data_IF_212097691066
#
_entry.id   IF_212097691066
#
_cell.length_a   1.000
_cell.length_b   1.000
_cell.length_c   1.000
_cell.angle_alpha   90.00
_cell.angle_beta   90.00
_cell.angle_gamma   90.00
#
_symmetry.space_group_name_H-M   'P 1'
#
loop_
_entity.id
_entity.type
_entity.pdbx_description
1 polymer ?
#
# COMPACT_ATOMS: atom_id res chain seq x y z
N UNK A 1 18.13 -35.22 -14.60
CA UNK A 1 19.20 -34.40 -14.64
C UNK A 1 19.08 -34.17 -16.53
N UNK A 2 19.21 -32.99 -17.31
CA UNK A 2 19.10 -33.28 -18.44
C UNK A 2 20.99 -32.74 -18.84
N UNK A 3 21.24 -33.37 -20.06
CA UNK A 3 22.76 -33.22 -20.68
C UNK A 3 23.09 -31.48 -20.37
N UNK A 4 22.27 -31.00 -20.57
CA UNK A 4 22.06 -29.18 -20.62
C UNK A 4 22.60 -28.89 -19.40
N UNK A 5 22.07 -29.20 -18.12
CA UNK A 5 22.11 -29.41 -16.75
C UNK A 5 23.31 -29.18 -16.21
N UNK A 6 24.16 -30.70 -16.76
CA UNK A 6 25.58 -31.08 -16.73
C UNK A 6 26.65 -30.32 -17.35
N UNK A 7 26.42 -29.99 -18.75
CA UNK A 7 27.28 -29.12 -19.58
C UNK A 7 27.68 -27.34 -18.34
N UNK A 8 26.25 -26.88 -18.41
CA UNK A 8 26.21 -25.71 -17.49
C UNK A 8 26.85 -25.46 -15.87
N UNK A 9 26.93 -26.65 -15.13
CA UNK A 9 27.53 -26.74 -13.94
C UNK A 9 28.60 -27.09 -13.95
N UNK A 10 29.27 -27.71 -15.14
CA UNK A 10 31.30 -27.78 -15.61
C UNK A 10 31.86 -26.88 -15.83
N UNK A 11 31.23 -25.27 -15.58
CA UNK A 11 31.93 -24.13 -16.24
C UNK A 11 31.56 -23.12 -15.36
N UNK A 12 30.70 -23.15 -14.10
CA UNK A 12 30.63 -22.23 -12.77
C UNK A 12 31.49 -22.88 -12.21
N UNK A 13 31.92 -22.40 -11.30
CA UNK A 13 32.80 -22.33 -9.89
C UNK A 13 31.34 -22.34 -8.92
N UNK A 14 31.49 -23.08 -7.62
CA UNK A 14 30.36 -22.92 -6.59
C UNK A 14 30.35 -21.59 -6.09
N UNK A 15 31.07 -20.46 -6.18
CA UNK A 15 31.00 -19.40 -5.53
C UNK A 15 30.37 -18.68 -6.39
N UNK A 16 30.34 -18.92 -7.46
CA UNK A 16 29.32 -17.91 -8.50
C UNK A 16 28.15 -18.85 -9.08
N UNK A 17 27.90 -20.14 -8.62
CA UNK A 17 26.47 -20.16 -8.10
C UNK A 17 26.43 -19.60 -6.95
N UNK A 18 26.32 -19.57 -5.85
CA UNK A 18 26.08 -18.86 -4.33
C UNK A 18 25.67 -17.02 -5.03
N UNK A 19 26.86 -16.55 -5.90
CA UNK A 19 27.00 -15.18 -6.13
C UNK A 19 25.46 -15.08 -6.99
N UNK A 20 24.72 -16.33 -8.01
CA UNK A 20 23.96 -16.06 -8.99
C UNK A 20 22.60 -16.26 -7.93
N UNK A 21 22.57 -17.16 -7.02
CA UNK A 21 21.46 -17.36 -5.99
C UNK A 21 20.87 -16.05 -5.05
N UNK A 22 22.53 -15.88 -4.81
CA UNK A 22 21.74 -14.44 -4.10
C UNK A 22 21.50 -13.28 -5.10
N UNK A 23 21.72 -13.14 -6.09
CA UNK A 23 21.78 -11.91 -7.34
C UNK A 23 20.21 -12.68 -7.65
N UNK A 24 19.88 -13.88 -8.21
CA UNK A 24 18.17 -13.97 -7.83
C UNK A 24 17.34 -13.48 -7.07
N UNK A 25 17.37 -13.39 -5.90
CA UNK A 25 16.97 -13.46 -4.52
C UNK A 25 16.81 -12.03 -4.43
N UNK A 26 17.67 -11.08 -4.69
CA UNK A 26 17.41 -9.67 -5.24
C UNK A 26 16.10 -9.32 -5.79
N UNK A 27 16.61 -10.01 -7.27
CA UNK A 27 15.55 -9.85 -7.97
C UNK A 27 14.27 -10.06 -7.82
N UNK A 28 13.82 -11.33 -7.20
CA UNK A 28 12.43 -11.98 -6.93
C UNK A 28 12.32 -10.48 -5.48
N UNK A 29 13.01 -10.33 -5.31
CA UNK A 29 12.23 -9.46 -3.85
C UNK A 29 12.07 -8.19 -4.67
N UNK A 30 12.83 -7.51 -5.55
CA UNK A 30 12.38 -6.17 -6.20
C UNK A 30 11.08 -6.62 -6.98
N UNK A 31 11.08 -7.54 -7.76
CA UNK A 31 9.76 -8.08 -8.69
C UNK A 31 8.84 -7.99 -7.56
N UNK A 32 9.08 -8.72 -6.15
CA UNK A 32 7.56 -8.88 -5.01
C UNK A 32 7.44 -7.54 -4.66
N UNK A 33 8.03 -6.48 -4.47
CA UNK A 33 7.94 -5.59 -4.11
C UNK A 33 7.23 -4.32 -5.29
N UNK A 34 7.28 -4.95 -6.44
CA UNK A 34 6.60 -4.07 -7.83
C UNK A 34 5.31 -4.97 -7.57
N UNK A 35 4.91 -6.26 -7.16
CA UNK A 35 4.02 -6.83 -7.33
C UNK A 35 2.88 -6.27 -6.26
N UNK A 36 3.66 -5.61 -5.11
CA UNK A 36 2.80 -4.97 -3.99
C UNK A 36 2.15 -3.80 -4.69
N UNK A 37 0.44 -4.24 -4.89
CA UNK A 37 -0.14 -2.99 -5.43
C UNK A 37 0.18 -1.50 -4.73
N UNK A 38 0.44 -0.54 -4.96
CA UNK A 38 -0.10 0.34 -4.37
C UNK A 38 -1.50 0.51 -3.76
N UNK A 39 -1.65 1.11 -2.38
CA UNK A 39 -2.88 1.30 -2.27
C UNK A 39 -2.94 2.91 -1.79
N UNK A 40 -4.27 3.57 -2.59
CA UNK A 40 -4.36 4.79 -3.30
C UNK A 40 -5.73 5.28 -1.80
N UNK A 41 -5.46 5.93 -1.01
CA UNK A 41 -5.84 6.36 0.01
C UNK A 41 -6.71 8.15 -0.18
N UNK A 42 -7.85 8.59 -1.01
CA UNK A 42 -8.56 9.68 -0.89
C UNK A 42 -8.35 10.08 0.41
N UNK A 43 -8.68 11.20 0.58
CA UNK A 43 -8.91 12.02 1.87
C UNK A 43 -9.75 12.86 1.45
N UNK A 44 -11.37 13.02 1.97
CA UNK A 44 -11.94 14.53 1.34
C UNK A 44 -11.61 16.00 2.28
N UNK A 45 -11.56 16.70 1.93
CA UNK A 45 -10.67 17.81 2.35
C UNK A 45 -11.39 19.36 1.76
N UNK A 46 -11.80 19.75 3.06
CA UNK A 46 -13.25 21.20 2.59
C UNK A 46 -12.28 22.10 2.93
N UNK A 47 -10.79 22.47 2.94
CA UNK A 47 -9.72 23.24 2.84
C UNK A 47 -9.96 23.84 4.58
N UNK A 48 -10.37 23.08 5.30
CA UNK A 48 -10.44 23.83 6.91
C UNK A 48 -9.62 23.24 7.30
N UNK A 49 -9.13 23.97 8.67
CA UNK A 49 -8.14 23.35 9.36
C UNK A 49 -8.12 22.05 9.82
N UNK A 50 -9.69 21.75 10.81
CA UNK A 50 -9.96 20.06 10.85
C UNK A 50 -9.55 18.79 9.92
N UNK A 51 -9.65 19.29 8.57
CA UNK A 51 -9.18 18.56 7.50
C UNK A 51 -7.77 18.31 7.23
N UNK A 52 -6.60 19.30 7.70
CA UNK A 52 -5.71 19.19 7.57
C UNK A 52 -4.92 18.63 8.62
N UNK A 53 -5.81 18.39 9.91
CA UNK A 53 -5.58 17.94 11.37
C UNK A 53 -5.87 15.93 10.70
N UNK A 54 -6.78 16.19 10.29
CA UNK A 54 -7.51 14.63 10.18
C UNK A 54 -6.46 13.76 9.04
N UNK A 55 -6.10 14.96 8.25
CA UNK A 55 -5.01 14.55 6.84
C UNK A 55 -3.40 13.77 7.83
N UNK A 56 -3.25 15.14 8.58
CA UNK A 56 -1.88 14.86 9.46
C UNK A 56 -2.24 13.48 10.64
N UNK A 57 -3.03 12.94 10.89
CA UNK A 57 -3.71 11.88 11.71
C UNK A 57 -3.80 10.95 10.77
N UNK A 58 -3.90 10.81 9.76
CA UNK A 58 -4.37 9.96 8.73
C UNK A 58 -2.77 9.08 8.63
N UNK A 59 -1.92 10.27 8.09
CA UNK A 59 -0.62 10.14 7.95
C UNK A 59 0.41 9.52 8.82
N UNK A 60 0.37 10.00 10.07
CA UNK A 60 1.06 9.23 11.44
C UNK A 60 0.36 8.06 11.43
N UNK A 61 -0.85 7.41 11.76
CA UNK A 61 -1.75 6.60 11.88
C UNK A 61 -0.91 5.42 10.80
N UNK A 62 -0.91 5.72 9.77
CA UNK A 62 -0.23 4.75 8.33
C UNK A 62 1.04 4.83 8.27
N UNK A 63 1.93 5.62 8.87
CA UNK A 63 3.30 5.76 8.54
C UNK A 63 3.99 4.75 9.48
N UNK A 64 4.87 3.73 8.51
CA UNK A 64 5.06 2.15 9.09
C UNK A 64 4.30 1.02 8.07
N UNK A 65 2.91 1.70 7.38
CA UNK A 65 2.52 0.48 6.22
C UNK A 65 3.07 0.83 4.87
N UNK A 66 3.85 -0.34 4.22
CA UNK A 66 4.15 -0.05 2.90
C UNK A 66 3.10 0.04 1.72
N UNK A 67 3.74 0.85 0.63
CA UNK A 67 3.12 0.66 -0.73
C UNK A 67 2.09 1.78 -0.46
N UNK A 68 1.65 2.88 0.74
CA UNK A 68 0.44 3.43 0.80
C UNK A 68 0.58 4.95 0.67
N UNK A 69 -0.22 4.96 -0.34
CA UNK A 69 0.07 6.93 -0.88
C UNK A 69 -1.83 7.18 -0.42
N UNK A 70 -1.11 8.34 0.42
CA UNK A 70 -2.53 9.24 1.10
C UNK A 70 -2.43 10.57 0.16
N UNK A 71 -3.54 10.87 -0.64
CA UNK A 71 -3.89 12.28 -1.05
C UNK A 71 -4.77 12.88 -0.78
N UNK A 72 -5.20 14.10 -1.27
CA UNK A 72 -6.32 14.81 -0.89
C UNK A 72 -7.02 14.89 -1.66
N UNK A 73 -8.58 13.87 -1.63
CA UNK A 73 -9.19 13.57 -2.92
C UNK A 73 -9.54 14.49 -4.13
N UNK A 74 -9.24 14.17 -4.99
CA UNK A 74 -9.41 15.05 -6.12
C UNK A 74 -10.33 13.97 -7.86
N UNK A 75 -10.92 14.20 -8.75
CA UNK A 75 -11.19 13.19 -9.99
C UNK A 75 -10.08 11.75 -10.05
N UNK A 76 -10.10 11.28 -9.05
CA UNK A 76 -9.15 9.60 -9.09
C UNK A 76 -9.98 8.75 -8.87
N UNK A 77 -9.33 7.21 -9.21
CA UNK A 77 -9.88 6.33 -8.38
C UNK A 77 -8.85 5.53 -7.35
N UNK A 78 -9.61 5.62 -6.40
CA UNK A 78 -9.40 5.76 -4.65
C UNK A 78 -9.40 4.07 -4.21
N UNK A 79 -8.78 3.56 -3.70
CA UNK A 79 -8.37 2.07 -3.29
C UNK A 79 -9.84 2.50 -2.17
N UNK A 80 -9.48 3.59 -1.13
CA UNK A 80 -9.86 3.61 0.28
C UNK A 80 -10.43 5.09 0.31
N UNK A 81 -12.07 5.44 0.14
CA UNK A 81 -12.12 7.23 0.45
C UNK A 81 -12.43 7.27 1.91
N UNK A 82 -11.63 8.10 2.73
CA UNK A 82 -11.84 8.54 3.75
C UNK A 82 -12.84 9.76 3.46
N UNK A 83 -13.90 10.09 4.50
CA UNK A 83 -14.84 11.49 4.69
C UNK A 83 -15.44 10.94 6.01
N UNK A 84 -15.99 12.45 6.28
CA UNK A 84 -16.47 12.64 7.67
C UNK A 84 -18.05 12.09 7.40
N UNK A 85 -18.31 13.07 6.38
CA UNK A 85 -20.32 12.74 6.12
C UNK A 85 -19.55 11.79 4.91
N UNK A 86 -21.26 11.56 4.68
CA UNK A 86 -21.79 10.38 3.98
C UNK A 86 -21.84 11.39 2.62
N UNK A 87 -22.37 12.52 2.71
CA UNK A 87 -23.05 13.21 1.40
C UNK A 87 -21.31 13.42 0.25
N UNK A 88 -20.40 13.48 0.81
CA UNK A 88 -18.98 13.97 0.01
C UNK A 88 -18.77 12.49 -0.72
N UNK A 89 -19.27 11.64 -0.49
CA UNK A 89 -19.04 10.32 -1.04
C UNK A 89 -19.44 10.04 -2.37
N UNK A 90 -20.55 10.96 -2.94
CA UNK A 90 -21.52 10.63 -4.22
C UNK A 90 -20.67 11.30 -5.11
N UNK A 91 -19.46 12.45 -4.80
CA UNK A 91 -18.63 12.65 -5.84
C UNK A 91 -17.51 12.19 -6.61
N UNK A 92 -17.00 11.02 -6.19
CA UNK A 92 -15.75 10.54 -6.57
C UNK A 92 -15.97 8.93 -6.56
N UNK A 93 -15.28 8.55 -7.54
CA UNK A 93 -14.70 7.31 -7.60
C UNK A 93 -14.06 6.23 -6.96
N UNK A 94 -14.64 5.16 -5.99
CA UNK A 94 -13.67 4.71 -4.67
C UNK A 94 -14.26 3.06 -5.05
N UNK A 95 -13.19 2.04 -3.91
CA UNK A 95 -13.73 0.57 -4.48
C UNK A 95 -14.52 0.70 -2.65
N UNK A 96 -13.54 1.36 -1.80
CA UNK A 96 -13.93 1.26 -0.65
C UNK A 96 -14.38 2.69 0.41
N UNK A 97 -15.07 2.73 1.17
CA UNK A 97 -15.27 4.34 2.13
C UNK A 97 -14.97 3.56 3.52
N UNK A 98 -14.51 5.02 4.43
CA UNK A 98 -13.67 5.00 5.84
C UNK A 98 -14.67 6.46 6.02
N UNK A 99 -15.71 6.24 6.76
CA UNK A 99 -16.69 7.37 7.27
C UNK A 99 -15.75 7.44 8.78
N UNK A 100 -15.03 8.52 9.36
CA UNK A 100 -14.84 9.27 10.12
C UNK A 100 -15.73 8.93 11.51
N UNK A 101 -15.40 9.06 12.76
CA UNK A 101 -16.26 8.51 13.97
C UNK A 101 -16.30 9.79 14.31
N UNK A 102 -15.63 10.87 14.31
CA UNK A 102 -14.82 12.63 14.46
C UNK A 102 -14.55 12.21 16.00
N UNK A 103 -13.75 11.44 16.61
CA UNK A 103 -12.55 11.41 17.54
C UNK A 103 -11.52 11.08 16.73
N UNK A 104 -10.73 11.74 16.62
CA UNK A 104 -9.00 11.50 15.87
C UNK A 104 -8.37 10.81 17.68
N UNK A 105 -8.55 9.37 17.63
CA UNK A 105 -8.39 8.49 18.76
C UNK A 105 -7.38 7.44 18.41
N UNK A 106 -6.42 6.40 19.41
CA UNK A 106 -5.73 5.19 18.94
C UNK A 106 -6.68 4.02 18.43
N UNK A 107 -8.10 4.38 18.74
CA UNK A 107 -9.04 3.20 18.36
C UNK A 107 -9.28 3.69 17.13
N UNK A 108 -9.43 4.52 16.53
CA UNK A 108 -9.87 5.32 14.94
C UNK A 108 -8.07 4.76 14.23
N UNK A 109 -7.08 5.31 14.79
CA UNK A 109 -6.24 4.84 13.65
C UNK A 109 -6.40 3.24 13.84
N UNK A 110 -6.43 2.59 14.73
CA UNK A 110 -6.60 0.96 14.41
C UNK A 110 -7.73 0.62 13.64
N UNK A 111 -8.74 1.40 13.77
CA UNK A 111 -9.70 0.71 13.07
C UNK A 111 -9.80 1.50 11.62
N UNK A 112 -8.88 2.23 11.15
CA UNK A 112 -8.53 2.86 9.74
C UNK A 112 -7.06 1.74 9.45
N UNK A 113 -6.04 1.77 9.67
CA UNK A 113 -4.77 0.58 9.78
C UNK A 113 -5.80 -1.33 9.58
N UNK A 114 -6.57 -1.65 10.12
CA UNK A 114 -7.75 -3.16 9.89
C UNK A 114 -8.36 -2.58 8.40
N UNK A 115 -8.93 -1.58 8.23
CA UNK A 115 -9.63 -1.62 7.22
C UNK A 115 -8.47 -1.14 5.81
N UNK A 116 -7.11 -1.03 6.45
CA UNK A 116 -6.46 -0.38 4.88
C UNK A 116 -5.80 -2.02 4.64
N UNK A 117 -5.63 -2.78 5.64
CA UNK A 117 -5.08 -4.12 5.77
C UNK A 117 -6.37 -5.35 5.01
N UNK A 118 -6.99 -5.10 4.78
CA UNK A 118 -8.33 -5.66 4.30
C UNK A 118 -7.69 -5.04 2.58
N UNK A 119 -7.79 -4.07 2.68
CA UNK A 119 -7.77 -4.15 0.53
C UNK A 119 -6.62 -4.64 0.71
N UNK A 120 -5.53 -4.23 1.45
CA UNK A 120 -4.19 -5.28 0.75
C UNK A 120 -4.53 -6.51 0.69
N UNK A 121 -5.40 -7.33 1.49
CA UNK A 121 -5.25 -9.15 1.52
C UNK A 121 -6.34 -9.46 0.13
N UNK A 122 -7.28 -7.82 -0.47
CA UNK A 122 -8.45 -8.80 -1.25
C UNK A 122 -7.90 -7.86 -2.34
N UNK A 123 -6.52 -7.24 -2.89
CA UNK A 123 -6.38 -6.94 -4.06
C UNK A 123 -5.17 -7.98 -4.37
#
# INVERSE_FOLDING_TARGET
MSIVEKSLTRKISHSQWVMLDASYGLIYDIYQRRLQKEVLIGVIDDGSLEAEEIMRFIKQSLAGMANITIKKAKKRNYDLLVAKDVSDLQSLSYTQSYLLTGVLSSFEAQRLKDAVQKIIQEK
#
